data_IF_619126148516
#
_entry.id   IF_619126148516
#
_cell.length_a   1.000
_cell.length_b   1.000
_cell.length_c   1.000
_cell.angle_alpha   90.00
_cell.angle_beta   90.00
_cell.angle_gamma   90.00
#
_symmetry.space_group_name_H-M   'P 1'
#
loop_
_entity.id
_entity.type
_entity.pdbx_description
1 polymer ?
#
# COMPACT_ATOMS: atom_id res chain seq x y z
N UNK A 1 16.75 -18.89 5.97
CA UNK A 1 15.11 -19.28 5.22
C UNK A 1 14.23 -18.47 5.80
N UNK A 2 13.29 -17.51 5.06
CA UNK A 2 12.01 -16.56 5.75
C UNK A 2 10.90 -16.80 6.47
N UNK A 3 10.34 -16.27 7.44
CA UNK A 3 9.04 -16.64 7.67
C UNK A 3 8.09 -15.40 6.39
N UNK A 4 7.09 -16.17 5.91
CA UNK A 4 6.19 -15.98 5.02
C UNK A 4 5.23 -14.65 5.63
N UNK A 5 5.04 -15.10 7.00
CA UNK A 5 4.42 -13.84 7.75
C UNK A 5 4.97 -12.39 7.69
N UNK A 6 6.17 -12.54 7.96
CA UNK A 6 6.75 -11.27 8.68
C UNK A 6 8.30 -11.11 8.26
N UNK A 7 8.63 -11.99 7.39
CA UNK A 7 9.55 -11.78 6.12
C UNK A 7 11.17 -11.87 7.02
N UNK A 8 11.07 -11.99 8.33
CA UNK A 8 12.29 -12.19 9.44
C UNK A 8 12.91 -13.42 8.74
N UNK A 9 14.25 -13.31 8.56
CA UNK A 9 15.32 -14.25 8.63
C UNK A 9 15.88 -15.48 9.55
N UNK A 10 15.64 -16.14 9.32
CA UNK A 10 16.19 -17.60 10.15
C UNK A 10 16.94 -18.63 9.56
N UNK A 11 18.06 -19.08 10.34
CA UNK A 11 19.12 -19.84 10.01
C UNK A 11 18.71 -22.09 10.05
N UNK A 12 17.95 -21.93 10.75
CA UNK A 12 17.14 -23.26 10.85
C UNK A 12 15.91 -23.50 10.24
N UNK A 13 15.37 -24.79 9.83
CA UNK A 13 13.95 -24.88 9.88
C UNK A 13 13.16 -25.01 10.93
N UNK A 14 13.64 -25.88 12.27
CA UNK A 14 12.97 -25.64 13.32
C UNK A 14 12.97 -24.49 13.76
N UNK A 15 13.91 -23.80 13.92
CA UNK A 15 13.44 -22.03 14.44
C UNK A 15 12.69 -21.46 13.70
N UNK A 16 12.13 -21.72 12.16
CA UNK A 16 11.26 -20.95 11.46
C UNK A 16 10.12 -21.03 11.85
N UNK A 17 9.66 -22.59 11.75
CA UNK A 17 8.15 -23.74 11.83
C UNK A 17 7.91 -23.02 13.34
N UNK A 18 8.94 -23.37 14.62
CA UNK A 18 8.17 -23.12 15.62
C UNK A 18 8.14 -21.07 15.69
N UNK A 19 8.63 -20.52 15.05
CA UNK A 19 8.16 -18.70 14.80
C UNK A 19 6.85 -18.93 13.60
N UNK A 20 6.93 -19.64 12.89
CA UNK A 20 5.86 -19.69 12.57
C UNK A 20 4.69 -20.00 12.91
N UNK A 21 4.79 -21.19 13.91
CA UNK A 21 3.55 -21.19 14.77
C UNK A 21 2.34 -20.59 15.78
N UNK A 22 3.98 -19.43 15.88
CA UNK A 22 3.32 -18.32 17.08
C UNK A 22 3.59 -17.10 16.81
N UNK A 23 3.77 -16.76 14.86
CA UNK A 23 3.78 -15.68 14.69
C UNK A 23 3.04 -14.72 14.69
N UNK A 24 2.88 -13.53 15.33
CA UNK A 24 1.74 -12.85 15.46
C UNK A 24 1.33 -12.24 13.92
N UNK A 25 1.80 -12.22 13.06
CA UNK A 25 1.62 -11.56 11.59
C UNK A 25 0.68 -13.10 11.14
N UNK A 26 0.91 -14.32 11.47
CA UNK A 26 -0.41 -15.38 10.96
C UNK A 26 -1.54 -14.95 11.21
N UNK A 27 -1.93 -14.65 11.65
CA UNK A 27 -3.29 -14.23 12.26
C UNK A 27 -3.93 -12.96 11.64
N UNK A 28 -2.63 -12.07 11.73
CA UNK A 28 -2.80 -10.62 11.12
C UNK A 28 -1.95 -10.51 9.20
N UNK A 29 -2.74 -11.42 8.65
CA UNK A 29 -1.89 -11.38 7.23
C UNK A 29 -2.25 -9.95 6.93
N UNK A 30 -1.79 -9.07 7.23
CA UNK A 30 -1.18 -7.51 6.21
C UNK A 30 -0.63 -8.66 4.82
N UNK A 31 -1.91 -8.35 3.69
CA UNK A 31 -1.73 -8.33 2.66
C UNK A 31 -0.13 -7.98 2.14
N UNK A 32 0.76 -8.87 1.33
CA UNK A 32 1.58 -8.25 0.58
C UNK A 32 1.09 -6.85 -0.18
N UNK A 33 1.68 -6.08 0.24
CA UNK A 33 1.64 -4.94 -0.40
C UNK A 33 3.24 -4.56 -0.85
N UNK A 34 3.75 -5.77 -1.71
CA UNK A 34 4.80 -6.12 -2.36
C UNK A 34 5.08 -4.02 -2.48
N UNK A 35 6.55 -3.72 -1.76
CA UNK A 35 7.16 -2.54 -2.92
C UNK A 35 7.70 -3.12 -3.90
N UNK A 36 6.56 -3.14 -4.87
CA UNK A 36 7.10 -3.10 -6.39
C UNK A 36 7.71 -1.44 -6.94
N UNK A 37 9.33 -1.61 -7.06
CA UNK A 37 9.48 -0.29 -7.03
C UNK A 37 9.15 -0.25 -8.71
N UNK A 38 8.18 0.06 -9.10
CA UNK A 38 7.45 0.62 -10.39
C UNK A 38 7.29 2.16 -10.30
N UNK A 39 7.37 2.97 -10.73
CA UNK A 39 6.86 4.91 -11.11
C UNK A 39 5.36 4.54 -11.20
N UNK A 40 4.87 3.80 -10.38
CA UNK A 40 2.95 3.78 -10.38
C UNK A 40 2.84 5.38 -9.78
N UNK A 41 2.23 6.13 -10.58
CA UNK A 41 1.65 7.32 -9.89
C UNK A 41 1.14 7.04 -8.51
N UNK A 42 1.21 8.01 -7.66
CA UNK A 42 1.28 7.68 -6.03
C UNK A 42 0.31 7.98 -5.93
N UNK A 43 -1.02 8.54 -6.43
CA UNK A 43 -2.44 8.55 -6.85
C UNK A 43 -3.30 7.36 -6.79
N UNK A 44 -2.65 6.93 -7.82
CA UNK A 44 -3.45 5.00 -7.99
C UNK A 44 -3.52 4.28 -7.14
N UNK A 45 -2.90 4.02 -6.04
CA UNK A 45 -3.06 3.44 -4.96
C UNK A 45 -3.76 3.97 -3.59
N UNK A 46 -3.84 5.47 -3.68
CA UNK A 46 -4.60 6.14 -3.02
C UNK A 46 -6.48 5.61 -3.17
N UNK A 47 -6.89 5.42 -1.89
CA UNK A 47 -8.19 5.30 -1.54
C UNK A 47 -8.89 6.71 -2.48
N UNK A 48 -9.88 6.41 -2.36
CA UNK A 48 -11.04 7.87 -3.18
C UNK A 48 -11.38 9.21 -2.21
N UNK A 49 -11.62 8.54 -0.71
CA UNK A 49 -11.50 9.43 0.04
C UNK A 49 -9.94 10.42 0.29
N UNK A 50 -8.91 10.05 0.38
CA UNK A 50 -7.53 10.60 0.24
C UNK A 50 -7.28 10.96 -1.13
N UNK A 51 -7.88 10.82 -2.31
CA UNK A 51 -7.84 11.42 -3.51
C UNK A 51 -8.74 12.94 -3.23
N UNK A 52 -9.99 12.82 -2.58
CA UNK A 52 -10.71 13.49 -2.88
C UNK A 52 -9.84 15.10 -1.32
N UNK A 53 -9.59 14.66 -1.18
CA UNK A 53 -8.86 15.14 0.61
C UNK A 53 -7.52 15.96 -0.40
N UNK A 54 -6.86 15.07 -0.69
CA UNK A 54 -5.72 16.23 -1.69
C UNK A 54 -6.08 17.02 -2.71
N UNK A 55 -6.86 16.60 -3.16
CA UNK A 55 -7.62 17.19 -5.03
C UNK A 55 -7.97 19.20 -3.92
N UNK A 56 -9.09 18.81 -2.70
CA UNK A 56 -9.45 19.68 -1.82
C UNK A 56 -8.56 20.61 -1.50
N UNK A 57 -7.34 20.19 -0.69
CA UNK A 57 -6.60 20.51 -0.37
C UNK A 57 -5.39 21.09 -1.41
N UNK A 58 -4.98 21.52 -2.80
CA UNK A 58 -4.89 21.70 -3.58
C UNK A 58 -5.75 22.49 -4.93
N UNK A 59 -6.67 22.74 -4.25
CA UNK A 59 -8.19 23.47 -4.80
C UNK A 59 -8.75 23.23 -5.47
N UNK A 60 -8.92 21.60 -6.26
CA UNK A 60 -9.93 21.17 -7.21
C UNK A 60 -11.10 20.22 -6.28
N UNK A 61 -12.37 21.05 -6.74
CA UNK A 61 -13.48 20.24 -6.62
C UNK A 61 -14.01 19.27 -7.04
N UNK A 62 -12.92 17.84 -5.93
CA UNK A 62 -13.49 16.54 -6.14
C UNK A 62 -14.91 16.14 -5.88
N UNK A 63 -15.97 17.20 -5.68
CA UNK A 63 -17.46 16.53 -5.19
C UNK A 63 -18.10 15.87 -6.52
N UNK A 64 -17.78 16.03 -7.65
CA UNK A 64 -18.22 15.24 -8.11
C UNK A 64 -17.33 14.97 -9.79
N UNK A 65 -16.07 14.40 -9.35
CA UNK A 65 -14.97 14.02 -10.37
C UNK A 65 -15.23 12.52 -9.76
N UNK A 66 -15.03 11.18 -11.10
CA UNK A 66 -14.61 10.08 -10.65
C UNK A 66 -13.19 10.19 -10.10
N UNK A 67 -12.99 9.04 -9.57
CA UNK A 67 -11.73 9.04 -9.40
C UNK A 67 -10.61 9.12 -10.30
N UNK A 68 -10.75 8.48 -11.18
CA UNK A 68 -9.75 8.99 -12.67
C UNK A 68 -9.21 9.91 -13.08
N UNK A 69 -10.32 11.04 -12.73
CA UNK A 69 -10.36 12.25 -13.22
C UNK A 69 -9.95 13.25 -11.60
N UNK A 70 -9.66 13.22 -11.00
CA UNK A 70 -8.93 13.79 -9.82
C UNK A 70 -8.02 12.92 -9.47
N UNK A 71 -7.03 11.70 -10.18
CA UNK A 71 -6.18 11.45 -10.42
C UNK A 71 -5.33 12.54 -11.33
N UNK A 72 -5.89 12.18 -12.47
CA UNK A 72 -5.34 13.08 -13.71
C UNK A 72 -5.31 14.89 -13.29
N UNK A 73 -5.99 15.30 -12.54
CA UNK A 73 -6.25 16.80 -11.86
C UNK A 73 -4.85 17.19 -10.86
N UNK A 74 -4.42 15.82 -10.32
CA UNK A 74 -3.41 15.58 -9.11
C UNK A 74 -2.40 15.45 -9.94
N UNK A 75 -2.41 14.64 -10.59
CA UNK A 75 -0.98 14.35 -11.93
C UNK A 75 -0.18 15.95 -12.39
N UNK A 76 -1.24 16.95 -13.13
CA UNK A 76 -1.63 17.61 -13.93
C UNK A 76 -0.94 19.09 -13.13
N UNK A 77 -0.99 18.61 -11.47
CA UNK A 77 -0.73 19.92 -10.72
C UNK A 77 0.67 19.91 -10.14
N UNK A 78 1.32 18.37 -10.35
CA UNK A 78 2.68 18.01 -9.69
C UNK A 78 3.59 17.96 -11.20
N UNK A 79 3.19 17.89 -12.36
CA UNK A 79 3.80 17.99 -13.46
C UNK A 79 4.38 19.49 -14.06
#
# INVERSE_FOLDING_TARGET
MKCPYCSVDYNSVISLNAHVENCFYKYNSVNEQENDNDEIPVYEHMKYAELKSLASAKGINANKMKKENIIKALNELEG
#
